data_IF_193012941040
#
_entry.id   IF_193012941040
#
_cell.length_a   1.000
_cell.length_b   1.000
_cell.length_c   1.000
_cell.angle_alpha   90.00
_cell.angle_beta   90.00
_cell.angle_gamma   90.00
#
_symmetry.space_group_name_H-M   'P 1'
#
loop_
_entity.id
_entity.type
_entity.pdbx_description
1 polymer ?
#
# COMPACT_ATOMS: atom_id res chain seq x y z
N UNK A 1 -12.61 -6.29 -10.47
CA UNK A 1 -11.63 -6.78 -8.86
C UNK A 1 -10.01 -6.79 -9.11
N UNK A 2 -9.91 -5.58 -8.78
CA UNK A 2 -8.27 -5.72 -8.09
C UNK A 2 -7.46 -6.15 -7.12
N UNK A 3 -6.31 -6.92 -7.05
CA UNK A 3 -6.08 -6.95 -5.88
C UNK A 3 -5.18 -6.03 -4.72
N UNK A 4 -5.65 -6.18 -3.68
CA UNK A 4 -5.61 -5.17 -2.61
C UNK A 4 -3.94 -4.83 -2.93
N UNK A 5 -2.81 -5.83 -3.25
CA UNK A 5 -1.73 -4.95 -3.17
C UNK A 5 -1.14 -4.07 -4.54
N UNK A 6 -1.95 -4.43 -5.69
CA UNK A 6 -2.25 -3.71 -6.92
C UNK A 6 -2.51 -2.14 -6.64
N UNK A 7 -3.65 -2.06 -5.91
CA UNK A 7 -4.10 -0.97 -5.32
C UNK A 7 -3.32 -0.07 -4.62
N UNK A 8 -2.99 -0.58 -3.82
CA UNK A 8 -1.66 0.22 -2.48
C UNK A 8 -0.47 0.59 -3.45
N UNK A 9 0.15 -0.10 -4.92
CA UNK A 9 0.65 0.52 -5.27
C UNK A 9 0.27 1.65 -6.41
N UNK A 10 -0.72 1.77 -6.40
CA UNK A 10 -1.55 2.55 -7.37
C UNK A 10 -1.66 3.97 -6.57
N UNK A 11 -1.61 3.99 -5.24
CA UNK A 11 -1.91 4.93 -4.23
C UNK A 11 -0.57 5.58 -4.19
N UNK A 12 0.66 4.38 -3.79
CA UNK A 12 1.81 5.48 -3.77
C UNK A 12 2.64 5.67 -5.01
N UNK A 13 2.32 5.19 -6.58
CA UNK A 13 2.68 5.75 -7.74
C UNK A 13 1.96 7.02 -7.69
N UNK A 14 0.67 7.54 -6.98
CA UNK A 14 -0.24 8.85 -7.28
C UNK A 14 0.87 10.16 -6.23
N UNK A 15 1.61 9.45 -5.87
CA UNK A 15 2.21 11.14 -4.59
C UNK A 15 3.63 11.54 -5.48
N UNK A 16 3.50 12.73 -5.10
CA UNK A 16 4.23 13.62 -5.73
C UNK A 16 6.06 13.94 -5.93
N UNK A 17 6.38 12.60 -5.10
CA UNK A 17 8.30 12.60 -5.21
C UNK A 17 9.00 11.25 -5.42
N UNK A 18 9.82 10.91 -5.91
CA UNK A 18 10.66 9.64 -5.72
C UNK A 18 10.87 9.23 -4.53
N UNK A 19 11.33 9.80 -3.29
CA UNK A 19 11.85 9.26 -2.27
C UNK A 19 10.54 9.07 -0.97
N UNK A 20 10.18 7.85 -1.60
CA UNK A 20 8.92 7.21 -0.65
C UNK A 20 9.59 7.05 0.88
N UNK A 21 8.65 7.68 1.77
CA UNK A 21 9.29 7.40 2.75
C UNK A 21 7.93 6.33 4.04
N UNK A 22 8.11 6.39 5.20
CA UNK A 22 7.02 5.94 5.99
C UNK A 22 5.94 6.58 6.18
N UNK A 23 5.70 7.26 6.19
CA UNK A 23 4.18 7.90 6.11
C UNK A 23 3.41 8.05 4.48
N UNK A 24 4.26 7.77 3.76
CA UNK A 24 3.84 7.93 2.77
C UNK A 24 2.88 6.37 2.44
N UNK A 25 4.16 5.61 2.68
CA UNK A 25 3.10 3.88 3.06
C UNK A 25 2.25 4.01 3.66
N UNK A 26 2.20 4.15 5.00
CA UNK A 26 0.80 4.16 5.77
C UNK A 26 -0.01 5.00 5.23
N UNK A 27 0.04 5.90 4.78
CA UNK A 27 -1.17 6.86 4.32
C UNK A 27 -1.96 5.98 3.01
N UNK A 28 -1.40 5.56 2.42
CA UNK A 28 -1.25 4.84 1.31
C UNK A 28 -1.89 3.21 1.59
N UNK A 29 -1.51 2.71 2.64
CA UNK A 29 -2.01 1.63 3.49
C UNK A 29 -3.70 2.34 3.75
N UNK A 30 -3.85 3.46 4.58
CA UNK A 30 -5.04 4.11 4.93
C UNK A 30 -6.34 3.96 3.99
N UNK A 31 -5.65 5.06 2.67
CA UNK A 31 -6.22 4.54 1.58
C UNK A 31 -6.77 3.84 0.52
N UNK A 32 -6.05 2.82 0.91
CA UNK A 32 -6.21 1.29 0.72
C UNK A 32 -7.14 0.93 1.20
N UNK A 33 -7.54 1.02 3.08
CA UNK A 33 -8.89 0.00 3.61
C UNK A 33 -9.91 1.16 3.50
N UNK A 34 -9.93 1.99 3.31
CA UNK A 34 -11.08 2.52 2.86
C UNK A 34 -12.02 2.16 1.06
N UNK A 35 -11.37 2.21 0.74
CA UNK A 35 -11.57 0.98 -0.64
C UNK A 35 -11.94 -0.32 -0.76
N UNK A 36 -11.07 -1.38 -0.27
CA UNK A 36 -10.63 -2.33 -0.45
C UNK A 36 -11.45 -3.42 1.68
N UNK A 37 -12.50 -3.89 1.31
CA UNK A 37 -13.07 -4.45 2.25
C UNK A 37 -12.86 -5.68 2.09
N UNK A 38 -13.26 -6.60 3.30
CA UNK A 38 -12.97 -7.94 3.41
C UNK A 38 -11.52 -8.54 3.62
N UNK A 39 -11.51 -10.05 3.89
CA UNK A 39 -9.82 -10.54 4.22
C UNK A 39 -9.29 -10.31 3.25
N UNK A 40 -7.52 -10.16 3.34
CA UNK A 40 -6.74 -9.72 2.79
C UNK A 40 -5.22 -9.84 3.49
N UNK A 41 -4.48 -10.34 3.02
CA UNK A 41 -2.69 -10.27 3.76
C UNK A 41 -1.76 -10.25 2.30
N UNK A 42 -1.06 -9.45 2.49
CA UNK A 42 0.08 -8.89 1.44
C UNK A 42 1.14 -8.28 1.60
N UNK A 43 2.04 -8.74 1.34
CA UNK A 43 3.67 -8.80 0.99
C UNK A 43 3.75 -8.04 -0.13
N UNK A 44 5.12 -7.14 -0.24
CA UNK A 44 5.60 -6.49 -1.14
C UNK A 44 7.23 -5.89 -0.99
N UNK A 45 7.66 -5.76 -2.03
CA UNK A 45 9.04 -5.21 -2.52
C UNK A 45 8.79 -4.05 -2.76
N UNK A 46 9.50 -2.53 -2.28
CA UNK A 46 9.96 -1.12 -2.69
C UNK A 46 11.13 -1.18 -2.92
N UNK A 47 11.38 -0.84 -4.04
CA UNK A 47 12.69 -1.05 -4.62
C UNK A 47 13.20 0.02 -4.32
N UNK A 48 14.72 0.11 -3.21
CA UNK A 48 15.58 1.04 -2.74
C UNK A 48 15.24 1.82 -1.38
N UNK A 49 13.74 0.73 -0.61
CA UNK A 49 13.55 1.07 0.52
C UNK A 49 13.45 -0.47 1.47
N UNK A 50 12.82 -1.34 0.64
CA UNK A 50 12.70 -2.43 1.55
C UNK A 50 11.12 -3.57 1.17
N UNK A 51 11.14 -4.31 2.14
CA UNK A 51 9.74 -5.45 2.56
C UNK A 51 8.81 -4.48 2.97
N UNK A 52 7.84 -4.65 2.74
CA UNK A 52 6.49 -4.14 3.32
C UNK A 52 5.25 -5.24 3.49
N UNK A 53 4.72 -5.36 4.39
CA UNK A 53 3.37 -6.35 4.77
C UNK A 53 2.46 -5.76 5.78
N UNK A 54 1.38 -6.06 4.79
CA UNK A 54 0.09 -5.63 5.60
C UNK A 54 -1.39 -6.63 5.36
N UNK A 55 -1.98 -6.43 6.45
CA UNK A 55 -3.41 -7.07 6.35
C UNK A 55 -4.63 -6.18 6.64
N UNK A 56 -5.81 -6.79 6.14
CA UNK A 56 -6.86 -6.17 6.36
C UNK A 56 -7.36 -5.49 8.00
N UNK A 57 -7.52 -4.67 8.49
CA UNK A 57 -7.84 -4.36 9.73
C UNK A 57 -8.77 -4.99 10.62
N UNK A 58 -8.93 -6.12 10.45
CA UNK A 58 -9.52 -6.57 11.24
C UNK A 58 -8.76 -7.92 11.86
#
# INVERSE_FOLDING_TARGET
MGSALKLFFGYLGSLPDYDVNEEDIFNSIKDLFKQCQGGYACVGMIAGFGLIAFRDPN
#
